data_IF_785168432446
#
_entry.id   IF_785168432446
#
_cell.length_a   1.000
_cell.length_b   1.000
_cell.length_c   1.000
_cell.angle_alpha   90.00
_cell.angle_beta   90.00
_cell.angle_gamma   90.00
#
_symmetry.space_group_name_H-M   'P 1'
#
loop_
_entity.id
_entity.type
_entity.pdbx_description
1 polymer ?
#
# COMPACT_ATOMS: atom_id res chain seq x y z
N UNK A 1 63.37 7.40 -65.05
CA UNK A 1 62.94 7.18 -63.39
C UNK A 1 64.38 7.13 -62.75
N UNK A 2 64.56 8.69 -61.75
CA UNK A 2 65.69 8.37 -61.23
C UNK A 2 65.55 7.65 -60.15
N UNK A 3 66.88 6.40 -60.18
CA UNK A 3 66.78 5.53 -59.18
C UNK A 3 67.25 6.19 -57.72
N UNK A 4 66.44 6.01 -56.69
CA UNK A 4 66.77 6.79 -55.27
C UNK A 4 68.13 6.18 -55.00
N UNK A 5 69.19 6.88 -54.39
CA UNK A 5 70.20 6.21 -54.20
C UNK A 5 70.41 5.37 -52.83
N UNK A 6 71.21 4.17 -52.97
CA UNK A 6 70.82 3.08 -52.08
C UNK A 6 70.66 3.48 -50.52
N UNK A 7 71.55 4.69 -50.06
CA UNK A 7 72.18 5.48 -49.28
C UNK A 7 70.55 5.76 -48.31
N UNK A 8 69.51 6.51 -49.50
CA UNK A 8 68.40 7.70 -48.97
C UNK A 8 67.44 6.24 -49.01
N UNK A 9 67.37 5.07 -49.54
CA UNK A 9 66.57 4.31 -49.52
C UNK A 9 66.66 3.30 -47.97
N UNK A 10 67.90 3.37 -47.52
CA UNK A 10 68.02 2.85 -46.19
C UNK A 10 67.89 4.00 -45.45
N UNK A 11 67.76 5.45 -45.44
CA UNK A 11 67.42 6.21 -44.50
C UNK A 11 65.79 6.92 -44.25
N UNK A 12 65.09 6.14 -45.36
CA UNK A 12 63.89 6.10 -45.63
C UNK A 12 63.12 4.79 -44.53
N UNK A 13 64.15 3.53 -44.55
CA UNK A 13 63.14 2.31 -44.18
C UNK A 13 63.69 2.50 -42.64
N UNK A 14 65.08 3.06 -42.15
CA UNK A 14 65.15 3.64 -40.84
C UNK A 14 64.34 4.34 -39.95
N UNK A 15 63.84 5.50 -40.80
CA UNK A 15 62.69 6.77 -40.35
C UNK A 15 61.51 5.72 -40.14
N UNK A 16 60.84 5.08 -41.37
CA UNK A 16 59.81 4.63 -41.10
C UNK A 16 59.54 3.66 -40.31
N UNK A 17 60.53 2.55 -40.03
CA UNK A 17 60.59 1.63 -38.65
C UNK A 17 60.45 2.32 -37.25
N UNK A 18 61.03 3.43 -37.48
CA UNK A 18 61.16 3.96 -36.29
C UNK A 18 59.76 4.90 -35.96
N UNK A 19 59.02 5.20 -37.12
CA UNK A 19 57.92 6.01 -37.37
C UNK A 19 56.94 5.26 -36.47
N UNK A 20 56.77 3.86 -37.05
CA UNK A 20 55.59 2.70 -36.88
C UNK A 20 55.94 2.25 -35.44
N UNK A 21 57.43 2.26 -35.19
CA UNK A 21 57.42 1.51 -33.52
C UNK A 21 57.26 2.59 -32.53
N UNK A 22 57.19 3.68 -32.69
CA UNK A 22 57.03 4.91 -31.70
C UNK A 22 55.36 4.65 -31.80
N UNK A 23 54.40 5.05 -33.00
CA UNK A 23 53.17 4.79 -33.13
C UNK A 23 52.88 3.46 -31.78
N UNK A 24 52.88 2.30 -32.61
CA UNK A 24 52.83 0.91 -31.99
C UNK A 24 52.87 1.10 -30.31
N UNK A 25 53.73 1.80 -29.59
CA UNK A 25 54.54 1.82 -28.73
C UNK A 25 53.43 2.62 -27.94
N UNK A 26 52.87 3.99 -28.54
CA UNK A 26 51.75 5.08 -27.92
C UNK A 26 50.84 3.87 -27.76
N UNK A 27 50.05 3.41 -28.77
CA UNK A 27 48.59 2.76 -29.03
C UNK A 27 49.02 1.72 -27.75
N UNK A 28 49.94 0.65 -28.03
CA UNK A 28 50.17 0.18 -26.60
C UNK A 28 50.11 0.48 -25.55
N UNK A 29 50.69 1.44 -25.22
CA UNK A 29 50.81 2.08 -23.76
C UNK A 29 49.42 2.36 -23.52
N UNK A 30 48.73 3.38 -24.49
CA UNK A 30 47.18 3.69 -24.36
C UNK A 30 46.41 2.83 -23.93
N UNK A 31 46.09 1.42 -24.75
CA UNK A 31 45.42 0.49 -24.57
C UNK A 31 45.48 -0.55 -23.44
N UNK A 32 46.89 -0.48 -23.08
CA UNK A 32 47.27 -1.12 -21.72
C UNK A 32 46.70 -0.12 -20.07
N UNK A 33 47.22 1.50 -20.53
CA UNK A 33 46.28 2.05 -19.56
C UNK A 33 44.10 2.03 -19.17
N UNK A 34 44.33 2.24 -20.56
CA UNK A 34 42.74 1.79 -20.47
C UNK A 34 42.03 0.74 -19.75
N UNK A 35 43.23 -0.55 -20.07
CA UNK A 35 42.45 -1.75 -19.76
C UNK A 35 43.23 -2.37 -17.86
N UNK A 36 44.18 -1.45 -17.61
CA UNK A 36 44.12 -1.25 -16.26
C UNK A 36 43.33 -0.75 -15.74
N UNK A 37 42.87 0.68 -16.02
CA UNK A 37 42.19 1.62 -15.62
C UNK A 37 40.43 0.68 -15.61
N UNK A 38 40.32 0.39 -16.18
CA UNK A 38 38.74 -0.35 -15.94
C UNK A 38 39.17 -1.74 -14.83
N UNK A 39 40.31 -2.20 -15.42
CA UNK A 39 40.44 -3.69 -14.82
C UNK A 39 40.62 -3.16 -12.99
N UNK A 40 41.10 -1.95 -12.47
CA UNK A 40 41.89 -1.58 -11.49
C UNK A 40 40.30 -1.28 -10.64
N UNK A 41 39.68 -0.43 -11.30
CA UNK A 41 37.83 0.08 -10.88
C UNK A 41 36.93 -1.19 -10.24
N UNK A 42 37.51 -1.83 -11.18
CA UNK A 42 36.54 -3.22 -11.10
C UNK A 42 36.86 -4.04 -10.06
N UNK A 43 38.60 -4.17 -9.94
CA UNK A 43 38.82 -4.82 -8.22
C UNK A 43 38.68 -4.25 -7.10
N UNK A 44 38.65 -2.96 -7.48
CA UNK A 44 38.19 -1.82 -6.15
C UNK A 44 37.03 -1.70 -5.67
N UNK A 45 36.37 -1.94 -6.50
CA UNK A 45 34.78 -2.10 -6.28
C UNK A 45 34.32 -3.66 -5.59
N UNK A 46 35.11 -4.91 -6.31
CA UNK A 46 35.11 -6.25 -5.83
C UNK A 46 35.62 -6.18 -4.33
N UNK A 47 37.06 -5.05 -4.14
CA UNK A 47 37.73 -5.39 -2.52
C UNK A 47 36.53 -4.24 -1.75
N UNK A 48 35.97 -3.55 -2.22
CA UNK A 48 34.78 -2.89 -1.03
C UNK A 48 33.68 -3.50 -0.91
N UNK A 49 33.21 -4.34 -2.06
CA UNK A 49 31.36 -5.21 -2.10
C UNK A 49 32.13 -6.36 -1.06
N UNK A 50 33.10 -6.66 -0.90
CA UNK A 50 33.67 -7.71 0.22
C UNK A 50 33.95 -7.92 1.73
N UNK A 51 34.06 -6.03 1.93
CA UNK A 51 33.20 -5.86 3.15
C UNK A 51 32.04 -5.46 4.13
N UNK A 52 31.20 -5.22 2.83
CA UNK A 52 29.65 -4.65 2.76
C UNK A 52 29.17 -5.90 3.76
N UNK A 53 28.27 -5.53 4.19
CA UNK A 53 27.44 -6.45 5.33
C UNK A 53 25.73 -6.27 5.26
N UNK A 54 25.06 -6.81 5.05
CA UNK A 54 23.61 -6.57 4.75
C UNK A 54 22.51 -7.30 5.80
N UNK A 55 21.90 -7.07 6.08
CA UNK A 55 20.99 -8.22 6.64
C UNK A 55 19.47 -7.84 7.24
N UNK A 56 18.58 -8.36 7.20
CA UNK A 56 17.16 -8.69 6.97
C UNK A 56 16.43 -8.80 8.08
N UNK A 57 16.50 -7.39 8.86
CA UNK A 57 15.88 -7.30 10.46
C UNK A 57 14.07 -8.10 10.42
N UNK A 58 13.65 -7.70 9.48
CA UNK A 58 12.14 -7.73 9.41
C UNK A 58 11.57 -8.19 8.33
N UNK A 59 10.62 -8.96 7.82
CA UNK A 59 9.40 -9.38 6.76
C UNK A 59 8.38 -9.34 7.11
N UNK A 60 7.45 -8.43 6.68
CA UNK A 60 6.23 -7.61 7.09
C UNK A 60 5.58 -7.90 5.87
N UNK A 61 4.45 -9.53 5.31
CA UNK A 61 3.18 -8.99 4.64
C UNK A 61 2.26 -8.78 5.34
N UNK A 62 1.47 -7.81 4.89
CA UNK A 62 0.04 -6.97 5.28
C UNK A 62 -0.92 -7.32 4.26
N UNK A 63 -1.77 -8.54 4.44
CA UNK A 63 -2.82 -9.11 3.54
C UNK A 63 -3.60 -8.15 4.54
N UNK A 64 -4.79 -7.01 3.03
CA UNK A 64 -5.85 -6.91 3.88
C UNK A 64 -6.84 -8.06 3.60
N UNK A 65 -6.64 -9.24 3.89
CA UNK A 65 -7.58 -10.44 3.31
C UNK A 65 -7.60 -11.46 4.52
N UNK A 66 -6.62 -11.08 5.59
CA UNK A 66 -7.03 -11.92 6.76
C UNK A 66 -8.37 -11.10 7.50
N UNK A 67 -9.06 -11.88 8.02
CA UNK A 67 -10.58 -11.50 8.90
C UNK A 67 -11.26 -10.49 7.79
N UNK A 68 -11.19 -10.84 6.72
CA UNK A 68 -11.94 -9.42 5.66
C UNK A 68 -13.21 -10.69 5.40
N UNK A 69 -14.54 -10.07 5.76
CA UNK A 69 -15.64 -10.29 5.86
C UNK A 69 -16.73 -10.09 4.44
N UNK A 70 -16.22 -8.75 4.28
CA UNK A 70 -16.94 -7.81 3.39
C UNK A 70 -16.09 -7.09 2.67
N UNK A 71 -16.20 -6.88 1.50
CA UNK A 71 -15.62 -5.99 0.72
C UNK A 71 -16.41 -5.48 -0.76
N UNK A 72 -16.44 -4.25 -0.56
CA UNK A 72 -17.42 -3.55 -1.67
C UNK A 72 -16.65 -2.18 -2.15
N UNK A 73 -16.16 -2.74 -3.49
CA UNK A 73 -15.88 -1.76 -4.39
C UNK A 73 -16.76 -0.32 -4.85
N UNK A 74 -17.87 -0.84 -5.07
CA UNK A 74 -19.00 0.09 -5.89
C UNK A 74 -18.86 -0.03 -7.45
N UNK A 75 -17.92 -0.54 -8.07
CA UNK A 75 -17.81 -0.80 -9.53
C UNK A 75 -18.70 -0.89 -10.24
N UNK A 76 -19.44 -1.82 -9.53
CA UNK A 76 -20.78 -2.41 -10.34
C UNK A 76 -21.78 -2.57 -9.56
N UNK A 77 -22.85 -2.41 -10.36
CA UNK A 77 -24.44 -2.52 -9.55
C UNK A 77 -24.70 -3.38 -10.60
N UNK A 78 -25.71 -4.96 -10.13
CA UNK A 78 -26.39 -5.65 -10.87
C UNK A 78 -28.37 -4.94 -10.89
N UNK A 79 -28.29 -5.99 -12.09
CA UNK A 79 -30.26 -5.64 -12.56
C UNK A 79 -31.26 -5.00 -11.04
N UNK A 80 -30.78 -5.76 -10.26
CA UNK A 80 -31.55 -5.47 -8.87
C UNK A 80 -31.23 -4.75 -7.96
N UNK A 81 -30.31 -3.67 -7.96
CA UNK A 81 -29.33 -3.10 -7.05
C UNK A 81 -28.91 -3.40 -6.16
N UNK A 82 -28.03 -4.87 -6.71
CA UNK A 82 -26.96 -5.30 -5.78
C UNK A 82 -25.56 -4.49 -5.96
N UNK A 83 -24.68 -4.54 -5.00
CA UNK A 83 -23.23 -4.16 -5.06
C UNK A 83 -22.44 -5.56 -4.68
N UNK A 84 -21.63 -5.54 -5.89
CA UNK A 84 -20.97 -7.28 -5.20
C UNK A 84 -20.33 -7.47 -4.52
N UNK A 85 -19.70 -7.67 -3.32
CA UNK A 85 -19.12 -8.37 -2.20
C UNK A 85 -17.32 -9.12 -3.10
N UNK A 86 -16.25 -8.63 -3.08
CA UNK A 86 -15.54 -9.65 -3.46
C UNK A 86 -14.61 -9.96 -2.40
N UNK A 87 -14.86 -10.15 -1.09
CA UNK A 87 -14.04 -10.58 -0.46
C UNK A 87 -14.32 -11.87 -0.38
N UNK A 88 -14.77 -12.95 -1.34
CA UNK A 88 -15.05 -13.81 -1.19
C UNK A 88 -16.15 -14.85 -0.32
N UNK A 89 -17.12 -13.73 0.57
CA UNK A 89 -18.22 -14.42 1.67
C UNK A 89 -18.94 -14.36 1.35
N UNK A 90 -19.38 -13.47 -0.16
CA UNK A 90 -20.97 -13.16 -0.64
C UNK A 90 -21.76 -12.85 0.21
N UNK A 91 -21.41 -11.29 0.87
CA UNK A 91 -22.11 -10.64 1.71
C UNK A 91 -22.97 -9.44 0.32
N UNK A 92 -23.25 -9.46 -0.42
CA UNK A 92 -23.45 -8.24 -1.23
C UNK A 92 -24.64 -7.09 -0.45
N UNK A 93 -24.48 -5.60 -0.89
CA UNK A 93 -25.27 -4.73 -0.48
C UNK A 93 -26.20 -4.54 -1.25
N UNK A 94 -27.39 -4.10 -0.58
CA UNK A 94 -28.63 -3.65 -1.41
C UNK A 94 -28.87 -2.22 -1.17
N UNK A 95 -28.20 -1.75 -2.48
CA UNK A 95 -28.89 -0.28 -2.71
C UNK A 95 -29.97 0.25 -2.57
N UNK A 96 -30.42 0.85 -1.45
CA UNK A 96 -32.15 1.41 -1.76
C UNK A 96 -31.73 2.72 -2.00
N UNK A 97 -33.36 2.92 -2.63
CA UNK A 97 -33.60 4.39 -3.24
C UNK A 97 -33.08 4.88 -4.60
N UNK A 98 -31.65 3.80 -5.00
CA UNK A 98 -31.27 3.75 -6.10
C UNK A 98 -32.19 3.49 -7.51
N UNK A 99 -31.95 4.09 -8.57
CA UNK A 99 -32.82 3.90 -9.41
C UNK A 99 -30.93 3.28 -11.27
N UNK A 100 -31.19 2.05 -10.49
CA UNK A 100 -30.66 1.56 -11.66
C UNK A 100 -30.82 0.93 -13.36
N UNK A 101 -30.76 2.02 -14.31
CA UNK A 101 -30.97 1.44 -15.51
C UNK A 101 -29.48 0.92 -15.78
N UNK A 102 -29.25 0.24 -16.92
CA UNK A 102 -28.30 -0.98 -17.30
C UNK A 102 -26.93 -0.37 -17.60
N UNK A 103 -27.29 1.06 -17.98
CA UNK A 103 -25.98 1.94 -18.17
C UNK A 103 -25.84 3.21 -17.05
N UNK A 104 -27.01 3.50 -16.23
CA UNK A 104 -26.72 4.60 -15.05
C UNK A 104 -27.36 4.06 -13.72
N UNK A 105 -26.14 3.72 -12.84
CA UNK A 105 -26.57 3.66 -11.62
C UNK A 105 -26.32 5.44 -10.90
N UNK A 106 -26.40 6.03 -9.62
CA UNK A 106 -26.12 7.02 -9.33
C UNK A 106 -24.90 6.21 -8.64
N UNK A 107 -23.59 6.11 -9.63
CA UNK A 107 -22.37 5.75 -8.97
C UNK A 107 -21.40 7.16 -10.07
N UNK A 108 -20.97 7.71 -8.83
CA UNK A 108 -20.12 8.65 -9.15
C UNK A 108 -18.43 8.25 -9.56
N UNK A 109 -17.64 9.73 -9.40
CA UNK A 109 -16.28 8.99 -9.53
C UNK A 109 -15.85 9.00 -7.81
N UNK A 110 -15.42 7.79 -7.74
CA UNK A 110 -14.68 7.14 -6.35
C UNK A 110 -13.57 7.81 -6.12
N UNK A 111 -13.01 7.09 -5.26
CA UNK A 111 -11.74 7.43 -5.15
C UNK A 111 -10.49 6.46 -6.34
N UNK A 112 -11.37 5.31 -6.55
CA UNK A 112 -11.06 4.40 -7.32
C UNK A 112 -12.43 4.01 -8.40
N UNK A 113 -11.51 4.82 -9.94
CA UNK A 113 -12.63 4.24 -10.66
C UNK A 113 -14.65 5.20 -9.72
N UNK A 114 -15.30 3.91 -9.79
CA UNK A 114 -16.39 4.51 -9.52
C UNK A 114 -16.38 4.59 -8.22
N UNK A 115 -17.75 5.33 -7.44
CA UNK A 115 -18.15 5.22 -6.10
C UNK A 115 -19.68 5.42 -5.61
N UNK A 116 -20.18 5.03 -4.60
CA UNK A 116 -21.31 5.14 -4.39
C UNK A 116 -22.01 6.38 -3.77
N UNK A 117 -22.63 7.19 -4.35
CA UNK A 117 -22.92 8.67 -3.92
C UNK A 117 -24.41 8.61 -3.30
N UNK A 118 -24.31 9.12 -1.96
CA UNK A 118 -25.14 9.15 -1.25
C UNK A 118 -25.52 10.97 -1.11
N UNK A 119 -26.84 11.07 -1.44
CA UNK A 119 -27.20 12.45 -2.33
C UNK A 119 -27.61 13.09 -0.64
N UNK A 120 -27.83 12.32 0.71
CA UNK A 120 -28.49 13.48 1.78
C UNK A 120 -29.42 12.85 2.09
N UNK A 121 -30.06 12.20 1.12
CA UNK A 121 -31.76 12.00 1.11
C UNK A 121 -31.93 11.01 0.57
N UNK A 122 -32.50 9.82 2.01
CA UNK A 122 -33.09 8.38 1.66
C UNK A 122 -31.78 7.53 1.14
N UNK A 123 -30.84 7.54 0.01
CA UNK A 123 -30.04 6.82 -0.36
C UNK A 123 -29.17 6.23 1.04
N UNK A 124 -29.39 4.85 0.77
CA UNK A 124 -28.40 4.24 1.56
C UNK A 124 -28.26 2.73 1.03
N UNK A 125 -27.62 2.30 1.92
CA UNK A 125 -26.87 0.53 1.57
C UNK A 125 -27.48 -0.34 3.05
N UNK A 126 -28.16 -1.47 2.69
CA UNK A 126 -28.21 -2.49 3.59
C UNK A 126 -27.96 -3.72 3.10
N UNK A 127 -26.65 -4.09 4.68
CA UNK A 127 -26.64 -4.82 4.14
C UNK A 127 -27.60 -6.31 4.90
N UNK A 128 -27.60 -7.60 4.19
CA UNK A 128 -28.28 -8.72 4.20
C UNK A 128 -28.28 -9.48 5.17
N UNK A 129 -26.85 -9.50 5.87
CA UNK A 129 -26.67 -10.33 7.20
C UNK A 129 -26.81 -9.06 8.43
N UNK A 130 -26.67 -9.72 9.39
CA UNK A 130 -26.24 -9.13 11.06
C UNK A 130 -24.80 -9.47 10.71
N UNK A 131 -24.22 -8.87 11.58
CA UNK A 131 -22.35 -8.80 11.77
C UNK A 131 -22.27 -9.28 13.12
N UNK A 132 -22.92 -9.17 14.06
CA UNK A 132 -22.92 -9.90 15.14
C UNK A 132 -22.51 -9.16 16.57
N UNK A 133 -22.04 -9.82 17.70
CA UNK A 133 -21.18 -9.57 18.61
C UNK A 133 -19.87 -10.25 18.57
N UNK A 134 -19.08 -9.23 17.83
CA UNK A 134 -17.01 -9.64 17.00
C UNK A 134 -16.96 -8.70 18.58
N UNK A 135 -16.04 -9.50 19.18
CA UNK A 135 -15.12 -8.69 20.24
C UNK A 135 -14.50 -8.20 19.98
N UNK A 136 -13.55 -8.17 18.69
CA UNK A 136 -13.16 -7.46 17.71
C UNK A 136 -13.88 -7.08 16.45
N UNK A 137 -13.16 -5.63 16.09
CA UNK A 137 -13.71 -5.62 14.36
C UNK A 137 -12.95 -4.45 13.96
N UNK A 138 -13.23 -3.82 12.26
CA UNK A 138 -12.24 -2.95 11.95
C UNK A 138 -13.26 -2.76 10.58
N UNK A 139 -13.92 -1.71 10.58
CA UNK A 139 -14.95 -1.12 9.08
C UNK A 139 -13.52 0.58 8.80
N UNK A 140 -13.84 -0.18 7.78
CA UNK A 140 -12.56 0.78 6.57
C UNK A 140 -13.17 1.40 5.42
N UNK A 141 -13.61 2.51 4.79
CA UNK A 141 -13.38 3.15 3.13
C UNK A 141 -13.42 4.05 3.11
N UNK A 142 -13.09 4.75 2.16
CA UNK A 142 -12.78 5.73 1.68
C UNK A 142 -14.24 6.69 1.46
N UNK A 143 -14.09 8.03 2.18
CA UNK A 143 -15.25 8.92 1.80
C UNK A 143 -14.88 10.53 1.50
N UNK A 144 -15.73 10.85 0.62
CA UNK A 144 -15.84 12.13 0.49
C UNK A 144 -16.47 13.07 0.82
N UNK A 145 -16.60 13.64 2.06
CA UNK A 145 -18.61 14.36 2.42
C UNK A 145 -18.33 15.98 1.81
N UNK A 146 -19.51 15.76 1.68
CA UNK A 146 -20.07 17.13 0.92
C UNK A 146 -20.69 17.94 2.80
N UNK A 147 -21.23 18.97 2.29
CA UNK A 147 -21.85 19.74 3.15
C UNK A 147 -22.82 18.55 4.11
N UNK A 148 -22.36 18.58 5.37
CA UNK A 148 -23.15 17.88 6.09
C UNK A 148 -24.21 18.18 7.19
N UNK A 149 -25.47 17.50 7.64
CA UNK A 149 -25.82 18.01 8.86
C UNK A 149 -25.26 17.42 9.81
N UNK A 150 -25.28 18.63 11.28
CA UNK A 150 -25.08 17.83 12.32
C UNK A 150 -26.12 16.55 12.63
N UNK A 151 -25.70 15.27 12.36
CA UNK A 151 -26.00 13.61 12.32
C UNK A 151 -25.55 13.16 11.30
N UNK A 152 -25.31 13.80 9.86
CA UNK A 152 -25.55 12.44 9.08
C UNK A 152 -24.80 11.41 9.68
N UNK A 153 -24.96 10.16 9.11
CA UNK A 153 -24.56 8.82 9.37
C UNK A 153 -23.50 7.80 8.55
N UNK A 154 -22.82 7.58 8.81
CA UNK A 154 -22.15 7.20 7.77
C UNK A 154 -22.22 5.40 7.76
N UNK A 155 -22.02 5.07 8.97
CA UNK A 155 -21.94 3.77 9.19
C UNK A 155 -22.51 3.16 10.41
N UNK A 156 -23.70 2.82 10.66
CA UNK A 156 -24.67 2.23 11.85
C UNK A 156 -25.12 0.17 11.55
N UNK A 157 -24.97 0.49 13.05
CA UNK A 157 -25.22 -0.86 13.17
C UNK A 157 -25.96 -1.34 14.97
N UNK A 158 -27.19 -2.25 14.94
CA UNK A 158 -28.20 -2.06 16.33
C UNK A 158 -29.30 -1.04 16.11
N UNK A 159 -30.41 -0.98 17.12
CA UNK A 159 -31.05 -0.81 17.19
C UNK A 159 -31.50 0.06 18.55
N UNK A 160 -31.42 1.23 19.19
CA UNK A 160 -31.41 1.96 20.31
C UNK A 160 -32.93 1.66 21.16
N UNK A 161 -33.65 1.54 20.05
CA UNK A 161 -35.09 1.35 20.54
C UNK A 161 -35.48 0.12 21.03
N UNK A 162 -34.96 -1.56 20.41
CA UNK A 162 -35.48 -2.40 20.12
C UNK A 162 -34.16 -3.45 20.94
N UNK A 163 -32.89 -3.31 20.34
CA UNK A 163 -31.70 -4.77 20.12
C UNK A 163 -30.46 -3.63 20.88
N UNK A 164 -30.30 -2.90 21.41
CA UNK A 164 -29.72 -2.08 22.09
C UNK A 164 -28.77 -1.43 21.10
N UNK A 165 -28.19 -0.51 21.56
CA UNK A 165 -27.07 0.37 20.44
C UNK A 165 -25.69 -0.66 20.42
N UNK A 166 -25.72 -0.57 19.17
CA UNK A 166 -24.49 -1.36 18.61
C UNK A 166 -23.33 0.15 17.63
N UNK A 167 -22.85 -0.19 16.88
CA UNK A 167 -21.96 1.46 16.17
C UNK A 167 -22.93 2.29 15.50
N UNK A 168 -22.34 3.15 15.91
CA UNK A 168 -22.79 4.45 15.24
C UNK A 168 -21.52 5.68 15.03
N UNK A 169 -21.14 5.20 13.40
CA UNK A 169 -20.35 6.89 13.14
C UNK A 169 -21.02 7.66 11.87
N UNK A 170 -20.64 8.89 12.86
CA UNK A 170 -21.45 9.95 12.39
C UNK A 170 -20.88 11.15 12.71
N UNK A 171 -21.65 12.19 12.27
CA UNK A 171 -20.70 13.65 12.38
C UNK A 171 -21.62 14.58 13.54
N UNK A 172 -20.76 15.33 13.98
CA UNK A 172 -21.57 16.20 15.59
C UNK A 172 -20.52 17.71 15.30
N UNK A 173 -21.60 18.49 15.06
CA UNK A 173 -20.79 19.77 15.02
C UNK A 173 -19.33 19.70 13.67
N UNK A 174 -19.57 19.20 13.02
CA UNK A 174 -18.93 19.06 11.79
C UNK A 174 -17.66 18.20 12.09
N UNK A 175 -17.35 17.30 12.95
CA UNK A 175 -16.46 16.71 13.70
C UNK A 175 -17.08 14.86 13.56
N UNK A 176 -16.13 14.53 13.33
CA UNK A 176 -16.79 12.76 13.15
C UNK A 176 -16.71 11.94 14.36
N UNK A 177 -17.81 11.28 14.74
CA UNK A 177 -17.67 10.49 16.17
C UNK A 177 -17.63 8.89 15.88
N UNK A 178 -17.13 8.48 16.65
CA UNK A 178 -18.21 6.82 16.70
C UNK A 178 -18.71 6.82 18.57
N UNK A 179 -20.28 6.89 18.29
CA UNK A 179 -21.41 7.41 19.13
C UNK A 179 -20.93 8.14 20.08
N UNK A 180 -20.87 8.03 21.56
CA UNK A 180 -19.98 9.24 22.49
C UNK A 180 -18.66 8.19 22.73
N UNK A 181 -18.34 7.38 22.22
CA UNK A 181 -17.02 6.90 22.71
C UNK A 181 -15.66 7.36 22.38
N UNK A 182 -15.34 8.02 20.84
CA UNK A 182 -14.46 8.85 20.63
C UNK A 182 -14.92 10.30 19.85
N UNK A 183 -14.66 10.71 20.44
CA UNK A 183 -15.22 12.03 19.74
C UNK A 183 -13.35 13.46 19.61
N UNK A 184 -13.36 12.69 18.31
CA UNK A 184 -11.85 13.91 18.21
C UNK A 184 -12.41 15.00 18.11
N UNK A 185 -11.44 16.39 18.49
CA UNK A 185 -11.91 17.57 18.06
C UNK A 185 -10.98 18.26 17.51
N UNK A 186 -11.47 19.46 16.32
CA UNK A 186 -10.94 19.99 15.38
C UNK A 186 -10.31 19.73 14.13
N UNK A 187 -11.47 18.54 13.17
CA UNK A 187 -11.28 18.31 12.16
C UNK A 187 -12.45 18.42 11.43
N UNK A 188 -12.54 19.98 10.58
CA UNK A 188 -13.16 19.96 9.79
C UNK A 188 -13.35 18.73 8.58
N UNK A 189 -13.95 17.63 8.29
CA UNK A 189 -13.77 16.41 7.67
C UNK A 189 -15.18 16.26 6.72
N UNK A 190 -15.70 17.69 6.43
CA UNK A 190 -16.62 17.84 4.93
C UNK A 190 -15.93 18.80 4.66
N UNK A 191 -14.90 18.33 3.52
CA UNK A 191 -13.88 19.32 2.94
C UNK A 191 -13.89 19.23 1.29
N UNK A 192 -15.23 18.09 1.21
CA UNK A 192 -15.47 17.63 -1.07
C UNK A 192 -13.78 16.88 -0.84
N UNK A 193 -12.94 16.27 -0.35
CA UNK A 193 -11.70 15.78 -0.52
C UNK A 193 -11.91 14.39 -0.28
N UNK A 194 -11.13 13.67 -0.83
CA UNK A 194 -11.09 11.93 -0.92
C UNK A 194 -10.60 11.96 0.83
N UNK A 195 -10.91 11.32 1.85
CA UNK A 195 -10.17 10.43 3.03
C UNK A 195 -10.43 9.15 3.33
N UNK A 196 -9.63 8.26 3.47
CA UNK A 196 -9.52 6.85 3.71
C UNK A 196 -9.78 7.21 5.65
N UNK A 197 -11.26 6.63 6.15
CA UNK A 197 -11.74 6.37 7.58
C UNK A 197 -11.50 4.83 7.62
N UNK A 198 -10.87 4.84 9.11
CA UNK A 198 -11.38 3.65 9.72
C UNK A 198 -11.19 3.12 11.35
N UNK A 199 -12.17 2.46 11.64
CA UNK A 199 -12.54 2.36 12.88
C UNK A 199 -11.78 1.00 13.68
N UNK A 200 -11.14 0.50 14.20
CA UNK A 200 -10.67 -0.36 14.76
C UNK A 200 -11.27 -0.70 16.18
N UNK A 201 -12.07 -1.74 17.15
CA UNK A 201 -12.02 -2.32 17.78
C UNK A 201 -11.50 -3.44 18.38
N UNK A 202 -10.87 -3.14 19.82
CA UNK A 202 -9.91 -4.51 20.21
C UNK A 202 -10.33 -4.55 21.61
N UNK A 203 -10.72 -5.84 22.27
CA UNK A 203 -11.77 -5.58 23.43
C UNK A 203 -12.58 -4.29 23.17
N UNK A 204 -12.50 -3.60 24.69
CA UNK A 204 -13.46 -2.40 25.02
C UNK A 204 -13.09 -1.44 23.90
N UNK A 205 -11.35 -1.12 23.22
CA UNK A 205 -11.05 0.19 23.25
C UNK A 205 -11.34 0.38 21.53
N UNK A 206 -11.62 1.24 21.55
CA UNK A 206 -12.03 2.11 19.88
C UNK A 206 -10.85 2.53 19.55
N UNK A 207 -10.43 2.45 18.28
CA UNK A 207 -9.69 3.79 17.84
C UNK A 207 -10.07 3.84 16.62
N UNK A 208 -10.34 5.77 16.38
CA UNK A 208 -10.55 6.35 14.67
C UNK A 208 -9.45 6.94 13.81
N UNK A 209 -9.34 6.68 12.94
CA UNK A 209 -8.09 6.79 12.10
C UNK A 209 -8.64 7.27 10.81
N UNK A 210 -7.62 8.41 10.30
CA UNK A 210 -7.72 8.99 9.37
C UNK A 210 -6.76 8.94 8.34
N UNK A 211 -6.79 8.83 7.27
CA UNK A 211 -5.47 8.94 6.07
C UNK A 211 -4.63 7.80 7.19
N UNK A 212 -4.86 6.93 7.78
CA UNK A 212 -3.32 5.99 8.33
C UNK A 212 -3.27 6.35 9.55
N UNK A 213 -3.85 7.95 10.00
CA UNK A 213 -3.25 8.30 11.14
C UNK A 213 -4.31 8.48 12.24
N UNK A 214 -4.22 7.91 13.83
CA UNK A 214 -5.25 7.87 14.16
C UNK A 214 -5.66 9.62 14.74
N UNK A 215 -6.89 8.99 15.07
CA UNK A 215 -7.74 10.46 15.79
C UNK A 215 -7.33 10.74 16.84
N UNK A 216 -7.83 9.81 17.59
CA UNK A 216 -8.74 9.50 18.80
C UNK A 216 -8.95 7.72 19.09
N UNK A 217 -8.86 7.99 20.43
CA UNK A 217 -9.22 6.28 21.25
C UNK A 217 -10.18 6.94 22.47
N UNK A 218 -10.84 5.83 22.42
CA UNK A 218 -12.32 5.96 23.27
C UNK A 218 -12.35 4.15 24.11
N UNK A 219 -13.43 4.23 24.88
CA UNK A 219 -13.28 2.95 25.86
C UNK A 219 -15.08 2.42 25.95
N UNK A 220 -15.50 1.43 25.39
CA UNK A 220 -16.94 1.66 25.21
C UNK A 220 -17.30 -0.25 24.94
N UNK A 221 -18.27 -0.39 24.82
CA UNK A 221 -19.03 -1.76 24.61
C UNK A 221 -20.36 -1.63 23.99
N UNK A 222 -20.40 -2.87 22.89
CA UNK A 222 -21.46 -2.38 21.98
C UNK A 222 -22.13 -3.84 22.20
N UNK A 223 -23.32 -3.01 22.04
CA UNK A 223 -24.66 -4.38 22.71
C UNK A 223 -24.54 -5.40 21.47
N UNK A 224 -24.84 -6.96 21.95
CA UNK A 224 -24.90 -7.79 20.99
C UNK A 224 -26.32 -7.54 20.38
N UNK A 225 -26.21 -7.22 19.11
CA UNK A 225 -27.34 -7.34 18.82
C UNK A 225 -27.11 -7.77 17.35
N UNK A 226 -28.72 -8.30 16.62
CA UNK A 226 -28.90 -8.75 15.26
C UNK A 226 -29.18 -7.81 13.93
N UNK A 227 -29.34 -6.72 14.26
CA UNK A 227 -29.41 -5.62 13.11
C UNK A 227 -28.88 -5.91 12.06
N UNK A 228 -29.23 -5.22 10.83
CA UNK A 228 -28.70 -5.26 9.72
C UNK A 228 -27.64 -3.61 9.50
N UNK A 229 -26.53 -3.88 9.62
CA UNK A 229 -25.45 -2.59 9.23
C UNK A 229 -26.21 -2.22 7.73
N UNK A 230 -26.17 -0.92 8.08
CA UNK A 230 -26.44 0.41 7.57
C UNK A 230 -25.38 1.10 7.09
N UNK A 231 -25.04 1.87 5.74
CA UNK A 231 -24.37 2.67 5.18
C UNK A 231 -25.24 3.77 4.89
N UNK A 232 -25.00 5.14 5.37
CA UNK A 232 -26.29 6.46 5.24
C UNK A 232 -27.20 6.79 5.82
N UNK A 233 -27.69 5.61 7.09
CA UNK A 233 -28.57 5.42 7.56
C UNK A 233 -28.99 4.29 8.64
N UNK A 234 -29.78 4.63 9.70
CA UNK A 234 -29.90 4.18 11.14
C UNK A 234 -30.95 3.23 10.87
N UNK A 235 -30.70 2.24 11.77
CA UNK A 235 -31.98 0.86 11.89
C UNK A 235 -33.48 1.00 12.10
N UNK A 236 -33.00 2.27 12.80
CA UNK A 236 -34.29 2.93 13.57
C UNK A 236 -35.25 3.65 13.87
N UNK A 237 -34.90 4.89 12.91
CA UNK A 237 -35.66 6.29 12.75
C UNK A 237 -34.73 6.60 11.45
N UNK A 238 -36.17 7.27 10.61
CA UNK A 238 -35.83 7.94 9.30
C UNK A 238 -35.81 9.69 9.01
N UNK A 239 -35.20 10.62 9.84
CA UNK A 239 -35.45 11.74 9.96
C UNK A 239 -34.41 11.87 8.82
N UNK A 240 -35.00 12.67 7.49
CA UNK A 240 -33.97 13.42 6.03
C UNK A 240 -32.70 13.66 6.40
N UNK A 241 -32.41 14.12 7.77
CA UNK A 241 -31.35 14.65 8.33
C UNK A 241 -29.94 14.19 8.26
N UNK A 242 -30.84 12.87 8.70
CA UNK A 242 -29.74 11.46 9.31
C UNK A 242 -28.81 11.06 7.96
N UNK A 243 -28.85 10.93 6.95
CA UNK A 243 -28.69 10.44 6.15
C UNK A 243 -26.92 11.19 5.35
N UNK A 244 -26.17 10.39 5.36
CA UNK A 244 -24.57 10.90 4.88
C UNK A 244 -24.78 11.52 3.48
N UNK A 245 -24.04 13.06 3.24
CA UNK A 245 -24.02 13.75 1.89
C UNK A 245 -22.68 14.07 1.42
N UNK A 246 -22.38 12.80 0.58
CA UNK A 246 -21.10 12.53 -0.18
C UNK A 246 -21.17 11.67 -0.81
N UNK A 247 -19.77 10.98 -1.70
CA UNK A 247 -19.46 9.89 -1.87
C UNK A 247 -18.74 8.90 -0.77
N UNK A 248 -18.52 7.47 -1.00
CA UNK A 248 -18.41 6.22 -0.35
C UNK A 248 -17.45 5.60 -1.62
N UNK A 249 -16.45 4.78 -1.11
CA UNK A 249 -15.84 3.91 -1.74
C UNK A 249 -15.03 2.85 -1.07
N UNK A 250 -14.58 1.54 -1.89
CA UNK A 250 -13.49 0.83 -1.19
C UNK A 250 -14.19 0.28 0.55
N UNK A 251 -15.66 0.27 0.40
CA UNK A 251 -15.72 -0.48 1.98
C UNK A 251 -15.36 -2.10 1.98
N UNK A 252 -15.09 -1.91 3.76
CA UNK A 252 -14.42 -3.17 4.11
C UNK A 252 -15.04 -3.69 5.24
N UNK A 253 -14.98 -4.45 5.90
CA UNK A 253 -15.70 -4.88 7.49
C UNK A 253 -14.78 -6.12 7.54
N UNK A 254 -14.08 -6.36 8.87
CA UNK A 254 -12.99 -7.14 9.23
C UNK A 254 -13.81 -7.59 10.57
N UNK A 255 -13.86 -8.96 11.04
CA UNK A 255 -14.09 -9.91 12.05
C UNK A 255 -12.88 -9.57 12.99
N UNK A 256 -11.95 -8.89 12.83
CA UNK A 256 -10.69 -8.46 13.81
C UNK A 256 -10.64 -6.88 14.29
N UNK A 257 -9.62 -6.70 14.88
CA UNK A 257 -9.14 -5.42 14.97
C UNK A 257 -7.72 -5.41 14.04
N UNK A 258 -7.53 -4.64 12.93
CA UNK A 258 -6.76 -3.93 12.28
C UNK A 258 -5.39 -3.53 13.10
N UNK A 259 -4.29 -3.62 13.20
CA UNK A 259 -3.61 -2.98 13.87
C UNK A 259 -2.98 -1.79 13.23
N UNK A 260 -1.99 -0.42 13.57
CA UNK A 260 -2.27 0.76 13.00
C UNK A 260 -1.22 0.25 11.52
N UNK A 261 -0.37 -0.34 11.59
CA UNK A 261 0.16 -0.83 9.54
C UNK A 261 -0.70 -1.07 9.10
N UNK A 262 -1.85 -1.97 9.57
CA UNK A 262 -2.74 -2.87 8.54
C UNK A 262 -3.41 -1.59 7.82
N UNK A 263 -4.10 -0.75 8.80
CA UNK A 263 -4.93 0.25 8.63
C UNK A 263 -4.49 1.56 7.53
N UNK A 264 -2.68 1.69 7.90
CA UNK A 264 -1.71 2.85 6.99
C UNK A 264 -1.91 1.73 5.51
N UNK A 265 -1.78 0.62 5.89
CA UNK A 265 -1.52 -0.46 4.28
C UNK A 265 -2.58 -0.54 3.31
N UNK A 266 -3.78 -0.37 3.93
CA UNK A 266 -5.44 -0.56 3.35
C UNK A 266 -5.40 1.08 2.86
N UNK A 267 -4.85 2.34 3.90
CA UNK A 267 -5.21 3.81 3.30
C UNK A 267 -3.96 4.00 2.04
N UNK A 268 -2.92 3.45 1.77
CA UNK A 268 -1.73 3.04 0.36
C UNK A 268 -2.29 1.95 -0.47
N UNK A 269 -3.96 1.72 -0.48
CA UNK A 269 -4.38 1.13 -1.73
C UNK A 269 -3.81 -0.70 -2.17
N UNK A 270 -3.16 -1.27 -0.60
CA UNK A 270 -2.61 -2.63 -1.28
C UNK A 270 -1.97 -3.42 -0.31
N UNK A 271 -2.53 -4.65 -0.22
CA UNK A 271 -1.41 -5.61 0.11
C UNK A 271 -0.04 -5.12 0.07
N UNK A 272 0.91 -5.15 1.15
CA UNK A 272 2.59 -4.35 1.23
C UNK A 272 3.09 -5.85 1.42
N UNK A 273 4.33 -5.60 0.79
CA UNK A 273 5.78 -6.27 1.19
C UNK A 273 6.33 -5.41 1.85
N UNK A 274 7.06 -5.16 3.00
CA UNK A 274 7.72 -4.88 3.89
C UNK A 274 9.12 -5.29 4.74
N UNK A 275 10.01 -4.92 3.64
CA UNK A 275 11.28 -5.24 4.18
C UNK A 275 12.31 -4.51 5.09
N UNK A 276 12.38 -4.98 6.27
CA UNK A 276 13.31 -3.85 7.41
C UNK A 276 14.51 -4.49 7.30
N UNK A 277 15.54 -3.82 6.10
CA UNK A 277 17.11 -4.29 5.84
C UNK A 277 18.06 -3.15 6.95
N UNK A 278 19.43 -3.84 7.39
CA UNK A 278 20.08 -3.17 7.96
C UNK A 278 21.61 -3.04 7.45
N UNK A 279 22.48 -1.99 7.02
CA UNK A 279 23.70 -2.35 6.86
C UNK A 279 24.44 -2.36 7.90
N UNK A 280 25.18 -3.35 7.88
CA UNK A 280 25.95 -3.45 9.38
C UNK A 280 27.16 -3.30 8.69
N UNK A 281 27.84 -3.04 7.35
CA UNK A 281 29.44 -3.30 7.01
C UNK A 281 29.84 -1.81 7.22
N UNK A 282 30.53 -1.12 6.48
CA UNK A 282 31.59 0.05 6.05
C UNK A 282 31.20 0.67 5.16
N UNK A 283 30.26 0.05 4.25
CA UNK A 283 30.08 0.08 2.79
C UNK A 283 29.07 0.88 2.57
N UNK A 284 28.66 1.91 1.93
CA UNK A 284 27.48 2.63 1.64
C UNK A 284 26.81 1.63 0.42
N UNK A 285 25.60 1.30 0.52
CA UNK A 285 24.74 0.57 -0.29
C UNK A 285 23.96 0.71 -1.35
N UNK A 286 23.86 2.42 -1.19
CA UNK A 286 23.54 3.05 -2.19
C UNK A 286 21.42 3.21 -1.73
N UNK A 287 21.04 3.13 -2.45
CA UNK A 287 19.44 3.01 -1.97
C UNK A 287 19.13 2.55 -3.00
N UNK A 288 18.98 2.00 -4.14
CA UNK A 288 18.53 0.99 -4.47
C UNK A 288 18.82 -0.39 -4.88
N UNK A 289 17.94 -1.46 -4.55
CA UNK A 289 18.03 -2.91 -5.01
C UNK A 289 17.43 -3.97 -5.63
N UNK A 290 17.16 -5.21 -5.51
CA UNK A 290 16.65 -6.01 -6.29
C UNK A 290 16.00 -6.41 -5.09
N UNK A 291 14.73 -6.95 -5.01
CA UNK A 291 13.79 -7.63 -4.16
C UNK A 291 13.58 -9.33 -4.78
N UNK A 292 13.53 -9.98 -4.42
CA UNK A 292 12.67 -11.14 -4.97
C UNK A 292 12.06 -11.71 -3.79
N UNK A 293 10.87 -12.47 -3.76
CA UNK A 293 10.07 -13.04 -3.30
C UNK A 293 9.72 -13.88 -3.58
N UNK A 294 9.42 -15.19 -2.86
CA UNK A 294 8.72 -16.39 -3.36
C UNK A 294 7.17 -16.78 -2.68
N UNK A 295 5.99 -16.51 -3.61
CA UNK A 295 4.54 -16.55 -2.77
C UNK A 295 3.77 -17.41 -3.70
N UNK A 296 3.42 -18.76 -2.65
CA UNK A 296 2.57 -19.45 -3.42
C UNK A 296 3.37 -20.57 -4.39
N UNK A 297 4.95 -20.42 -4.26
CA UNK A 297 5.60 -21.61 -5.42
C UNK A 297 5.99 -20.61 -6.56
N UNK A 298 5.29 -18.68 -6.47
CA UNK A 298 5.97 -18.25 -7.51
C UNK A 298 6.92 -17.62 -7.15
N UNK A 299 7.96 -16.90 -7.96
CA UNK A 299 9.24 -16.53 -7.78
C UNK A 299 9.01 -15.11 -8.31
N UNK A 300 8.81 -13.94 -7.81
CA UNK A 300 8.95 -12.57 -7.95
C UNK A 300 9.85 -12.10 -8.04
N UNK A 301 10.46 -10.85 -8.84
CA UNK A 301 11.35 -9.98 -9.13
C UNK A 301 10.86 -8.86 -9.09
N UNK A 302 11.32 -8.02 -8.54
CA UNK A 302 11.12 -6.12 -8.54
C UNK A 302 12.33 -5.52 -7.91
N UNK A 303 12.19 -4.43 -8.64
CA UNK A 303 13.26 -3.44 -8.28
C UNK A 303 12.82 -2.52 -7.41
N UNK A 304 13.50 -2.09 -6.26
CA UNK A 304 12.46 -0.96 -5.26
C UNK A 304 13.86 -0.24 -4.82
N UNK A 305 13.27 0.85 -4.22
CA UNK A 305 14.41 2.02 -3.70
C UNK A 305 14.16 2.19 -2.54
N UNK A 306 15.04 2.84 -1.48
CA UNK A 306 14.64 3.82 -0.50
C UNK A 306 14.91 5.48 -0.73
N UNK A 307 14.26 5.88 0.38
CA UNK A 307 14.31 7.96 -0.10
C UNK A 307 15.45 8.45 0.06
N UNK A 308 16.48 7.41 0.77
CA UNK A 308 17.86 8.10 1.27
C UNK A 308 18.72 6.63 1.20
N UNK A 309 20.64 6.62 0.88
CA UNK A 309 21.10 5.95 0.65
C UNK A 309 21.37 5.25 2.36
N UNK A 310 21.58 3.72 2.02
CA UNK A 310 21.91 2.92 3.24
C UNK A 310 23.14 2.89 3.41
N UNK A 311 23.51 3.62 4.27
CA UNK A 311 24.72 4.08 4.82
C UNK A 311 25.12 3.48 5.70
N UNK A 312 26.74 3.39 6.12
CA UNK A 312 27.02 2.36 7.64
C UNK A 312 25.99 2.65 8.88
N UNK A 313 25.74 1.37 9.51
CA UNK A 313 24.81 1.80 10.27
C UNK A 313 23.32 2.30 10.43
N UNK A 314 23.25 2.08 9.28
CA UNK A 314 21.46 2.84 8.97
C UNK A 314 20.80 1.59 8.72
N UNK A 315 19.50 1.85 8.58
CA UNK A 315 18.41 1.22 8.17
C UNK A 315 17.98 1.93 7.34
N UNK A 316 17.17 0.62 6.44
CA UNK A 316 16.30 1.19 5.31
C UNK A 316 14.76 -0.03 5.19
N UNK A 317 13.37 0.33 5.00
CA UNK A 317 12.68 -0.20 4.73
C UNK A 317 12.21 -0.12 3.62
N UNK A 318 12.61 -1.47 2.68
CA UNK A 318 11.79 -1.41 1.33
C UNK A 318 10.43 -1.91 1.28
N UNK A 319 9.59 -0.99 0.45
CA UNK A 319 7.77 -1.19 -0.18
C UNK A 319 7.48 -1.81 -0.92
N UNK A 320 6.76 -3.04 -1.00
CA UNK A 320 6.52 -2.95 -2.26
C UNK A 320 4.58 -2.90 -2.12
N UNK A 321 3.86 -1.88 -2.74
CA UNK A 321 2.59 -2.06 -2.51
C UNK A 321 1.82 -2.94 -3.53
N UNK A 322 0.85 -3.54 -3.53
CA UNK A 322 -0.35 -3.56 -4.57
C UNK A 322 -0.08 -5.04 -5.05
N UNK A 323 0.92 -6.27 -4.01
CA UNK A 323 1.36 -7.06 -4.40
C UNK A 323 -0.18 -8.23 -4.46
N UNK A 324 -0.17 -8.34 -6.05
CA UNK A 324 -1.78 -9.47 -5.93
C UNK A 324 -2.11 -10.72 -5.70
N UNK A 325 -0.30 -10.98 -4.82
CA UNK A 325 0.07 -12.88 -4.70
C UNK A 325 -0.52 -13.05 -3.68
N UNK A 326 -2.28 -13.68 -3.71
CA UNK A 326 -2.51 -14.79 -2.26
C UNK A 326 -1.77 -15.83 -2.03
N UNK A 327 -0.38 -16.03 -2.54
CA UNK A 327 0.11 -17.51 -1.71
C UNK A 327 0.57 -17.07 -0.78
N UNK A 328 1.38 -18.13 0.25
CA UNK A 328 2.03 -17.95 1.38
C UNK A 328 3.33 -17.59 1.37
N UNK A 329 3.90 -15.89 1.35
CA UNK A 329 5.46 -15.86 1.14
C UNK A 329 6.13 -17.14 2.38
N UNK A 330 7.19 -17.39 1.25
CA UNK A 330 7.88 -18.75 1.69
C UNK A 330 9.40 -18.14 1.99
N UNK A 331 9.58 -16.76 1.31
CA UNK A 331 11.10 -16.42 1.40
C UNK A 331 11.43 -15.12 0.45
N UNK A 332 12.44 -14.22 1.22
CA UNK A 332 12.48 -13.19 0.42
C UNK A 332 14.33 -12.72 0.72
N UNK A 333 14.55 -12.24 -1.03
CA UNK A 333 16.39 -12.09 -1.16
C UNK A 333 16.15 -10.60 -1.14
N UNK A 334 17.60 -9.70 -0.97
CA UNK A 334 17.51 -8.38 -1.00
C UNK A 334 18.94 -8.20 -1.71
N UNK A 335 19.19 -7.75 -2.41
CA UNK A 335 20.54 -7.64 -3.60
C UNK A 335 20.57 -6.19 -3.39
N UNK A 336 21.98 -4.99 -3.13
CA UNK A 336 22.02 -4.18 -3.57
C UNK A 336 22.49 -4.03 -5.02
N UNK A 337 21.98 -3.27 -5.73
CA UNK A 337 23.03 -2.78 -6.87
C UNK A 337 24.58 -2.10 -6.93
N UNK A 338 24.52 -1.43 -5.79
CA UNK A 338 25.87 -1.00 -5.64
C UNK A 338 27.52 -2.10 -5.64
N UNK A 339 26.47 -2.92 -4.51
CA UNK A 339 27.23 -4.28 -4.44
C UNK A 339 26.71 -5.39 -4.64
N UNK A 340 26.65 -6.10 -5.57
CA UNK A 340 25.74 -7.29 -6.43
C UNK A 340 25.99 -8.52 -5.82
N UNK A 341 27.17 -8.74 -5.38
CA UNK A 341 27.79 -9.85 -4.21
C UNK A 341 26.83 -9.97 -2.95
N UNK A 342 26.63 -9.24 -2.84
CA UNK A 342 25.81 -9.06 -0.99
C UNK A 342 24.49 -9.55 -1.53
N UNK A 343 24.10 -10.58 -1.21
CA UNK A 343 22.95 -11.23 -1.35
C UNK A 343 22.84 -11.65 0.31
N UNK A 344 21.47 -11.19 0.80
CA UNK A 344 20.98 -11.92 1.69
C UNK A 344 19.55 -12.66 1.37
N UNK A 345 19.27 -13.57 2.17
CA UNK A 345 17.89 -13.93 2.43
C UNK A 345 17.12 -14.30 3.69
N UNK A 346 15.95 -14.23 3.70
CA UNK A 346 15.61 -14.83 5.00
C UNK A 346 14.14 -15.90 4.47
N UNK A 347 14.05 -16.57 4.90
CA UNK A 347 13.15 -18.04 4.93
C UNK A 347 11.75 -16.95 5.99
N UNK A 348 10.29 -16.87 5.65
CA UNK A 348 9.39 -16.66 6.39
C UNK A 348 8.12 -17.33 6.26
N UNK A 349 7.81 -17.77 7.32
CA UNK A 349 6.57 -18.72 7.74
C UNK A 349 5.16 -18.03 7.23
N UNK A 350 4.94 -18.27 6.15
CA UNK A 350 3.22 -18.81 6.27
C UNK A 350 2.69 -17.29 5.69
N UNK A 351 3.32 -15.60 5.74
CA UNK A 351 2.68 -14.82 5.72
C UNK A 351 2.09 -14.69 4.35
N UNK A 352 0.78 -14.37 4.43
CA UNK A 352 -0.04 -14.01 2.69
C UNK A 352 0.38 -12.96 2.84
N UNK A 353 0.62 -12.77 1.45
CA UNK A 353 0.25 -11.12 0.94
C UNK A 353 -0.75 -10.98 -0.09
#
# INVERSE_FOLDING_TARGET
MKAISPMIAVVLLIAFTIGIGTIVSIFATSLTTTSTGITGKSSENLTQCSLASLEIKEVKCSSTSNGLIIYWKFESVNSTNYTADISGNNHPGLLVNYSCSPATCNISKGKYNNGLDLNGVGNHVNLSMSIGSTDDLTISFWMRAGVQSDSGRLVTFGNSSTSGRGIEIAFSGGDMRIDNIVEPTGGIYGNSTWNHVAITKSGATFTLYMNGTSLGTGTGYLANNTDRLRISSRADTYPAQWYFNGSIDDFRFYNRSLSAGEVSDIFQDGSSLRVLISNNGPVNLGRNFTLVYISGGAVNVTYVNLTSDLTPGSTGRLTLQNITDSGALSQVRVTSTVCPTVIVKKDVAGQIC
#
